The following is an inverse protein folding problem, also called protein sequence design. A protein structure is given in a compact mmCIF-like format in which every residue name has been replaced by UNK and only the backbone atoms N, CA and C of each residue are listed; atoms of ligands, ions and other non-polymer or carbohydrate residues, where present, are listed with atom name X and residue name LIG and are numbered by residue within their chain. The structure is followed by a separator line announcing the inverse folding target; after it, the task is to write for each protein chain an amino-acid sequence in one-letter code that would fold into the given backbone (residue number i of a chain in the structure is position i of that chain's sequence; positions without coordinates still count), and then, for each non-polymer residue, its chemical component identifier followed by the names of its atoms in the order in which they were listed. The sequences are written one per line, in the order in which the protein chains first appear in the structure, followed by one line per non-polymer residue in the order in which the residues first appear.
data_IF_448153418472
#
_entry.id   IF_448153418472
#
_cell.length_a   1.000
_cell.length_b   1.000
_cell.length_c   1.000
_cell.angle_alpha   90.00
_cell.angle_beta   90.00
_cell.angle_gamma   90.00
#
_symmetry.space_group_name_H-M   'P 1'
#
loop_
_entity.id
_entity.type
_entity.pdbx_description
1 polymer ?
#
# COMPACT_ATOMS: atom_id res chain seq x y z
N UNK A 1 -10.35 4.94 30.54
CA UNK A 1 -10.64 4.53 28.76
C UNK A 1 -12.53 4.67 29.08
N UNK A 2 -12.90 4.56 30.23
CA UNK A 2 -14.12 4.75 30.37
C UNK A 2 -15.55 5.96 30.15
N UNK A 3 -14.54 7.69 30.32
CA UNK A 3 -14.75 8.66 30.39
C UNK A 3 -14.98 9.12 28.85
N UNK A 4 -14.44 8.67 28.20
CA UNK A 4 -14.08 8.87 26.60
C UNK A 4 -15.28 8.33 25.64
N UNK A 5 -16.06 6.53 26.22
CA UNK A 5 -16.52 5.99 25.87
C UNK A 5 -18.04 6.72 26.13
N UNK A 6 -18.12 7.31 27.23
CA UNK A 6 -19.39 7.72 27.76
C UNK A 6 -19.88 9.11 26.77
N UNK A 7 -18.96 9.92 26.78
CA UNK A 7 -18.61 11.09 25.88
C UNK A 7 -19.21 11.22 24.20
N UNK A 8 -18.89 9.42 23.68
CA UNK A 8 -19.14 9.58 22.37
C UNK A 8 -19.89 8.26 22.11
N UNK A 9 -20.73 7.49 23.24
CA UNK A 9 -22.17 7.01 23.23
C UNK A 9 -23.31 7.85 23.77
N UNK A 10 -22.84 8.84 23.91
CA UNK A 10 -24.13 10.40 24.11
C UNK A 10 -25.04 10.72 23.45
N UNK A 11 -25.94 10.51 23.42
CA UNK A 11 -27.67 10.15 22.80
C UNK A 11 -27.48 11.60 22.73
N UNK A 12 -27.29 12.63 22.96
CA UNK A 12 -27.55 13.79 23.02
C UNK A 12 -27.78 14.90 21.89
N UNK A 13 -28.81 15.13 21.09
CA UNK A 13 -28.26 15.88 20.41
C UNK A 13 -28.00 17.33 21.18
N UNK A 14 -26.81 17.36 21.71
CA UNK A 14 -26.14 18.46 22.56
C UNK A 14 -25.84 19.49 21.61
N UNK A 15 -26.81 20.33 21.46
CA UNK A 15 -27.22 21.94 20.45
C UNK A 15 -26.10 22.55 20.63
N UNK A 16 -24.87 22.24 21.95
CA UNK A 16 -24.14 23.02 22.13
C UNK A 16 -21.98 22.22 21.69
N UNK A 17 -22.28 20.82 20.78
CA UNK A 17 -21.02 20.24 20.21
C UNK A 17 -20.22 21.18 19.33
N UNK A 18 -19.43 21.21 19.60
CA UNK A 18 -18.51 21.43 17.91
C UNK A 18 -17.90 20.33 17.29
N UNK A 19 -18.16 21.10 15.89
CA UNK A 19 -18.15 20.82 14.77
C UNK A 19 -17.01 19.46 14.75
N UNK A 20 -15.76 19.23 15.32
CA UNK A 20 -14.81 18.64 15.40
C UNK A 20 -15.60 16.93 16.37
N UNK A 21 -16.21 17.62 17.11
CA UNK A 21 -17.03 16.85 18.35
C UNK A 21 -17.97 16.18 17.83
N UNK A 22 -18.79 16.43 16.78
CA UNK A 22 -20.03 15.97 16.20
C UNK A 22 -19.35 15.11 14.87
N UNK A 23 -17.71 15.18 14.00
CA UNK A 23 -17.71 14.48 13.64
C UNK A 23 -16.81 13.32 14.86
N UNK A 24 -16.36 13.23 15.31
CA UNK A 24 -16.08 12.22 16.34
C UNK A 24 -16.86 11.35 16.61
N UNK A 25 -17.61 11.90 17.17
CA UNK A 25 -18.75 10.87 17.36
C UNK A 25 -19.47 10.01 16.29
N UNK A 26 -20.08 10.95 15.20
CA UNK A 26 -20.08 10.17 14.05
C UNK A 26 -19.16 8.79 13.64
N UNK A 27 -17.75 9.39 13.53
CA UNK A 27 -16.83 8.45 13.40
C UNK A 27 -16.91 7.04 14.38
N UNK A 28 -16.85 7.28 15.95
CA UNK A 28 -17.11 6.19 16.59
C UNK A 28 -18.20 5.47 16.46
N UNK A 29 -19.61 6.24 16.19
CA UNK A 29 -20.98 5.07 15.90
C UNK A 29 -20.66 4.17 14.39
N UNK A 30 -20.09 5.05 13.35
CA UNK A 30 -19.73 4.13 12.39
C UNK A 30 -19.31 3.17 12.49
N UNK A 31 -17.85 2.91 13.35
CA UNK A 31 -16.97 2.17 13.91
C UNK A 31 -17.74 1.21 14.92
N UNK A 32 -18.63 1.05 15.41
CA UNK A 32 -18.92 0.07 16.85
C UNK A 32 -20.69 -0.48 15.94
N UNK A 33 -20.77 0.16 15.07
CA UNK A 33 -22.28 -0.55 14.00
C UNK A 33 -21.64 -1.50 13.64
N UNK A 34 -21.94 -2.54 13.93
CA UNK A 34 -21.86 -4.01 13.67
C UNK A 34 -22.62 -4.65 12.70
N UNK A 35 -23.39 -4.24 12.59
CA UNK A 35 -25.23 -4.69 11.73
C UNK A 35 -24.76 -3.96 10.41
N UNK A 36 -24.23 -2.73 9.66
CA UNK A 36 -23.93 -2.25 8.91
C UNK A 36 -22.89 -2.47 8.38
N UNK A 37 -21.69 -2.64 9.29
CA UNK A 37 -20.05 -3.02 8.94
C UNK A 37 -20.57 -4.41 8.29
N UNK A 38 -21.25 -5.43 9.13
CA UNK A 38 -21.69 -7.07 8.24
C UNK A 38 -22.31 -6.82 6.88
N UNK A 39 -22.89 -5.63 6.88
CA UNK A 39 -24.01 -6.14 5.49
C UNK A 39 -23.36 -5.25 4.49
N UNK A 40 -22.58 -4.26 5.01
CA UNK A 40 -21.53 -3.40 3.31
C UNK A 40 -20.29 -3.87 3.34
N UNK A 41 -19.63 -4.46 4.34
CA UNK A 41 -18.43 -4.88 4.52
C UNK A 41 -17.60 -5.33 3.00
N UNK A 42 -18.38 -6.18 2.39
CA UNK A 42 -17.38 -6.58 1.22
C UNK A 42 -17.77 -5.39 0.22
N UNK A 43 -19.27 -5.02 0.34
CA UNK A 43 -19.28 -3.78 -1.25
C UNK A 43 -18.18 -2.38 -0.95
N UNK A 44 -17.97 -1.92 -0.05
CA UNK A 44 -17.07 -1.07 0.19
C UNK A 44 -15.56 -1.43 0.16
N UNK A 45 -15.39 -2.48 0.35
CA UNK A 45 -13.57 -2.98 0.36
C UNK A 45 -14.09 -3.33 -1.70
N UNK A 46 -15.17 -4.06 -1.93
CA UNK A 46 -14.63 -4.35 -3.46
C UNK A 46 -14.52 -3.19 -4.19
N UNK A 47 -15.34 -2.18 -4.07
CA UNK A 47 -15.71 -0.99 -4.62
C UNK A 47 -14.17 -0.49 -4.85
N UNK A 48 -13.77 -0.32 -3.36
CA UNK A 48 -12.02 0.02 -3.17
C UNK A 48 -11.29 -0.32 -4.13
N UNK A 49 -11.60 -1.60 -3.99
CA UNK A 49 -10.19 -2.23 -4.65
C UNK A 49 -10.53 -2.34 -6.20
N UNK A 50 -11.96 -2.20 -6.87
CA UNK A 50 -12.03 -2.00 -8.42
C UNK A 50 -11.38 -0.76 -8.67
N UNK A 51 -11.54 0.30 -8.13
CA UNK A 51 -11.14 1.76 -7.79
C UNK A 51 -9.59 2.07 -7.76
N UNK A 52 -8.88 0.96 -6.90
CA UNK A 52 -7.27 1.37 -6.69
C UNK A 52 -7.05 0.01 -7.70
N UNK A 53 -7.77 -0.74 -8.41
CA UNK A 53 -6.94 -1.92 -9.68
C UNK A 53 -6.40 -2.79 -8.89
N UNK A 54 -6.27 -2.93 -7.46
CA UNK A 54 -6.03 -4.02 -6.64
C UNK A 54 -5.50 -3.46 -5.17
N UNK A 55 -4.68 -3.91 -4.48
CA UNK A 55 -4.62 -4.01 -3.13
C UNK A 55 -3.24 -2.48 -3.00
N UNK A 56 -3.84 -1.54 -2.25
CA UNK A 56 -2.57 -0.63 -2.04
C UNK A 56 -1.59 -0.94 -1.26
N UNK A 57 -0.04 -0.96 -2.00
CA UNK A 57 1.22 -1.30 -1.59
C UNK A 57 1.04 -0.09 0.12
N UNK A 58 1.58 -0.78 1.16
CA UNK A 58 1.92 -0.17 2.51
C UNK A 58 3.27 0.28 2.67
N UNK A 59 3.36 0.99 3.44
CA UNK A 59 4.61 1.46 3.51
C UNK A 59 5.66 0.73 4.28
N UNK A 60 4.98 -0.71 4.36
CA UNK A 60 6.49 -1.53 4.51
C UNK A 60 5.89 -2.67 3.44
N UNK A 61 6.96 -3.68 3.38
CA UNK A 61 6.97 -4.74 2.33
C UNK A 61 6.03 -6.12 2.95
N UNK A 62 5.05 -6.30 2.92
CA UNK A 62 4.21 -7.20 3.54
C UNK A 62 4.43 -8.43 4.15
N UNK A 63 5.78 -8.97 3.85
CA UNK A 63 6.95 -10.09 3.94
C UNK A 63 8.09 -10.02 3.94
N UNK A 64 8.37 -9.47 2.65
CA UNK A 64 9.91 -9.27 1.76
C UNK A 64 11.05 -8.90 2.59
N UNK A 65 10.73 -8.04 3.54
CA UNK A 65 12.01 -7.66 4.83
C UNK A 65 11.94 -8.68 5.85
N UNK A 66 11.09 -9.05 6.10
CA UNK A 66 11.12 -10.53 6.67
C UNK A 66 11.39 -11.72 6.41
N UNK A 67 10.94 -11.86 5.12
CA UNK A 67 12.06 -13.22 4.16
C UNK A 67 13.10 -13.46 3.84
N UNK A 68 13.22 -11.65 3.59
CA UNK A 68 15.38 -12.03 3.48
C UNK A 68 15.99 -11.40 4.78
N UNK A 69 15.24 -11.07 5.37
CA UNK A 69 16.48 -10.49 6.74
C UNK A 69 17.50 -11.71 7.50
N UNK A 70 18.84 -11.42 7.44
CA UNK A 70 19.57 -12.22 8.06
C UNK A 70 19.40 -12.63 9.41
N UNK A 71 19.02 -11.95 10.38
CA UNK A 71 17.95 -12.10 11.34
C UNK A 71 17.39 -13.54 12.13
N UNK A 72 16.46 -13.85 11.02
CA UNK A 72 15.55 -15.48 11.38
C UNK A 72 16.34 -16.10 10.35
N UNK A 73 16.04 -17.41 11.06
CA UNK A 73 16.59 -18.84 10.69
C UNK A 73 15.46 -19.06 9.66
N UNK A 74 15.60 -19.94 9.09
CA UNK A 74 15.22 -20.58 7.80
C UNK A 74 13.45 -21.02 8.29
N UNK A 75 13.13 -21.93 9.52
CA UNK A 75 12.24 -22.35 10.55
C UNK A 75 11.12 -21.26 10.27
N UNK A 76 11.86 -20.12 11.13
CA UNK A 76 10.89 -18.37 11.43
C UNK A 76 10.72 -18.09 10.17
N UNK A 77 11.08 -18.14 9.10
CA UNK A 77 10.72 -17.66 7.72
C UNK A 77 10.05 -18.36 7.34
N UNK A 78 9.88 -19.52 7.47
CA UNK A 78 9.24 -20.81 6.89
C UNK A 78 7.75 -20.84 7.54
N UNK A 79 7.07 -20.52 9.25
CA UNK A 79 6.79 -20.12 9.69
C UNK A 79 5.56 -18.93 9.12
N UNK A 80 6.47 -17.47 9.08
CA UNK A 80 6.06 -15.90 8.83
C UNK A 80 5.16 -16.30 7.55
N UNK A 81 5.58 -17.38 6.21
CA UNK A 81 5.31 -17.30 5.02
C UNK A 81 4.14 -18.55 5.16
N UNK A 82 4.14 -19.38 5.89
CA UNK A 82 3.14 -20.04 5.97
C UNK A 82 1.98 -19.33 6.62
N UNK A 83 1.67 -18.19 7.77
CA UNK A 83 0.77 -17.87 8.18
C UNK A 83 0.06 -16.88 7.10
N UNK A 84 1.09 -16.03 6.72
CA UNK A 84 0.41 -15.28 5.84
C UNK A 84 -0.14 -15.99 4.52
N UNK A 85 0.45 -16.65 3.91
CA UNK A 85 -0.35 -17.98 3.08
C UNK A 85 -1.52 -18.71 3.33
N UNK A 86 -2.09 -18.86 4.68
CA UNK A 86 -2.73 -18.56 5.51
C UNK A 86 -4.12 -17.91 5.58
N UNK A 87 -3.55 -16.73 5.85
CA UNK A 87 -4.38 -15.31 5.90
C UNK A 87 -5.06 -14.76 4.83
N UNK A 88 -3.77 -14.55 3.73
CA UNK A 88 -4.17 -14.53 2.37
C UNK A 88 -5.22 -15.67 1.42
N UNK A 89 -4.91 -16.90 2.00
CA UNK A 89 -6.38 -17.46 1.08
C UNK A 89 -7.39 -17.28 1.73
N UNK A 90 -7.55 -17.32 3.07
CA UNK A 90 -9.01 -16.78 3.74
C UNK A 90 -9.71 -15.50 3.34
N UNK A 91 -8.69 -14.75 2.49
CA UNK A 91 -9.37 -13.13 2.63
C UNK A 91 -9.28 -13.55 0.79
N UNK A 92 -8.63 -13.97 0.04
CA UNK A 92 -9.24 -14.27 -1.54
C UNK A 92 -10.36 -15.11 -1.48
N UNK A 93 -10.27 -16.10 -0.85
CA UNK A 93 -11.39 -17.26 -0.72
C UNK A 93 -12.55 -16.52 -0.24
N UNK A 94 -13.12 -15.23 0.53
CA UNK A 94 -14.22 -14.54 1.05
C UNK A 94 -14.58 -13.43 -0.29
N UNK A 95 -13.73 -13.47 -1.01
CA UNK A 95 -13.40 -12.57 -2.47
C UNK A 95 -14.33 -13.50 -3.19
N UNK A 96 -14.48 -14.52 -3.44
CA UNK A 96 -14.91 -15.86 -4.13
C UNK A 96 -14.11 -16.78 -4.82
N UNK A 97 -12.59 -16.90 -4.44
CA UNK A 97 -11.71 -17.60 -5.51
C UNK A 97 -11.69 -18.47 -4.75
N UNK A 98 -12.13 -19.80 -5.21
CA UNK A 98 -12.18 -21.25 -4.77
C UNK A 98 -11.07 -22.11 -5.27
N UNK A 99 -10.37 -22.02 -6.56
CA UNK A 99 -8.96 -22.75 -7.10
C UNK A 99 -7.92 -22.25 -6.41
N UNK A 100 -7.31 -23.45 -5.41
CA UNK A 100 -6.61 -24.35 -4.94
C UNK A 100 -4.99 -23.72 -5.21
N UNK A 101 -4.95 -24.15 -6.58
CA UNK A 101 -3.76 -23.76 -7.37
C UNK A 101 -3.62 -22.48 -8.22
N UNK A 102 -4.64 -21.98 -8.70
CA UNK A 102 -4.45 -20.54 -8.60
C UNK A 102 -4.09 -19.60 -7.87
N UNK A 103 -4.77 -19.90 -6.50
CA UNK A 103 -4.45 -19.26 -4.88
C UNK A 103 -2.64 -19.18 -4.74
N UNK A 104 -2.66 -20.45 -5.01
CA UNK A 104 -1.10 -20.47 -4.64
C UNK A 104 -0.47 -20.09 -5.51
N UNK A 105 -0.54 -20.67 -7.07
CA UNK A 105 0.34 -19.97 -8.13
C UNK A 105 0.69 -18.50 -7.47
N UNK A 106 -0.34 -17.52 -7.54
CA UNK A 106 -0.86 -15.94 -7.32
C UNK A 106 0.07 -15.24 -6.11
N UNK A 107 -0.29 -16.42 -5.03
CA UNK A 107 0.50 -15.85 -3.53
C UNK A 107 2.31 -16.45 -3.61
N UNK A 108 2.68 -16.98 -4.64
CA UNK A 108 3.89 -17.65 -5.26
C UNK A 108 4.18 -16.14 -5.92
N UNK A 109 3.50 -15.34 -6.95
CA UNK A 109 4.20 -14.04 -7.64
C UNK A 109 3.96 -13.05 -7.09
N UNK A 110 3.00 -13.36 -6.05
CA UNK A 110 3.36 -12.17 -4.69
C UNK A 110 4.49 -11.99 -3.81
N UNK A 111 4.66 -13.15 -3.58
CA UNK A 111 5.76 -13.54 -2.44
C UNK A 111 7.03 -13.10 -2.83
N UNK A 112 7.44 -13.71 -4.47
CA UNK A 112 8.83 -13.32 -4.80
C UNK A 112 8.68 -11.89 -5.54
N UNK A 113 7.59 -11.51 -5.29
CA UNK A 113 7.51 -9.90 -6.19
C UNK A 113 7.94 -9.17 -4.89
N UNK A 114 7.41 -9.53 -3.85
CA UNK A 114 7.69 -8.42 -2.32
C UNK A 114 9.08 -9.23 -1.44
N UNK A 115 9.79 -10.41 -1.66
CA UNK A 115 11.34 -10.77 -1.91
C UNK A 115 12.54 -9.69 -3.05
N UNK A 116 11.92 -9.41 -4.04
CA UNK A 116 12.43 -8.93 -4.97
C UNK A 116 12.30 -7.02 -4.74
N UNK A 117 11.28 -6.62 -4.50
CA UNK A 117 11.39 -5.59 -3.43
C UNK A 117 12.51 -5.79 -2.15
N UNK A 118 12.11 -6.01 -1.44
CA UNK A 118 13.03 -6.04 -0.11
C UNK A 118 14.14 -6.38 -0.29
N UNK A 119 15.20 -7.15 -1.28
CA UNK A 119 16.39 -7.37 -1.96
C UNK A 119 16.64 -5.98 -2.51
N UNK A 120 16.13 -5.50 -2.73
CA UNK A 120 16.14 -4.15 -4.05
C UNK A 120 16.73 -2.88 -3.11
N UNK A 121 16.00 -2.66 -1.67
CA UNK A 121 16.03 -1.71 -0.52
C UNK A 121 17.26 -2.25 0.12
N UNK A 122 17.73 -3.25 0.12
CA UNK A 122 19.24 -3.59 1.01
C UNK A 122 20.46 -2.87 0.77
N UNK A 123 20.30 -1.77 -0.31
CA UNK A 123 21.63 -1.61 -0.67
C UNK A 123 22.27 -0.21 0.17
N UNK A 124 23.54 -0.80 0.80
CA UNK A 124 24.15 0.03 1.69
C UNK A 124 24.99 1.23 1.53
N UNK A 125 25.06 1.25 -0.22
CA UNK A 125 25.44 2.31 -0.86
C UNK A 125 25.18 3.90 -0.46
N UNK A 126 25.18 4.73 0.30
CA UNK A 126 25.08 5.85 1.26
C UNK A 126 25.33 6.52 -0.32
N UNK A 127 26.51 6.81 -0.84
CA UNK A 127 27.18 7.85 -1.59
C UNK A 127 25.58 7.99 -2.77
N UNK A 128 24.74 7.40 -3.27
CA UNK A 128 24.01 7.86 -3.99
C UNK A 128 22.73 8.30 -3.83
N UNK A 129 22.69 7.94 -2.33
CA UNK A 129 21.27 8.33 -1.65
C UNK A 129 20.49 9.08 -2.07
N UNK A 130 21.22 10.47 -2.72
CA UNK A 130 20.47 11.27 -2.80
C UNK A 130 20.86 12.19 -4.13
N UNK A 131 20.12 12.06 -5.17
CA UNK A 131 20.30 12.46 -6.62
C UNK A 131 19.16 13.69 -6.76
N UNK A 132 19.64 14.52 -7.67
CA UNK A 132 18.60 15.67 -8.15
C UNK A 132 18.75 15.86 -9.60
N UNK A 133 17.06 15.52 -10.43
CA UNK A 133 17.13 14.90 -11.76
C UNK A 133 16.26 15.94 -12.11
N UNK A 134 16.20 16.58 -13.19
CA UNK A 134 15.25 17.30 -13.77
C UNK A 134 14.27 16.50 -14.68
N UNK A 135 13.21 16.77 -14.42
CA UNK A 135 11.51 15.87 -14.19
C UNK A 135 11.55 14.97 -15.89
N UNK A 136 12.53 16.49 -17.24
CA UNK A 136 12.28 16.06 -18.55
C UNK A 136 13.96 14.62 -18.56
N UNK A 137 14.57 14.36 -17.94
CA UNK A 137 15.71 13.61 -18.30
C UNK A 137 15.34 12.23 -17.37
N UNK A 138 14.19 12.40 -16.28
CA UNK A 138 14.28 11.16 -15.06
C UNK A 138 13.96 9.93 -15.89
N UNK A 139 12.93 10.14 -16.82
CA UNK A 139 12.99 8.79 -18.15
C UNK A 139 14.21 7.86 -18.31
N UNK A 140 15.17 8.87 -18.58
CA UNK A 140 16.64 8.23 -19.32
C UNK A 140 17.06 7.15 -18.01
N UNK A 141 16.82 7.18 -17.31
CA UNK A 141 17.33 6.30 -15.72
C UNK A 141 16.49 5.71 -15.55
N UNK A 142 15.36 5.37 -15.36
CA UNK A 142 14.53 4.71 -14.60
C UNK A 142 13.47 3.85 -16.11
N UNK A 143 13.18 2.54 -15.81
CA UNK A 143 12.58 1.67 -16.54
C UNK A 143 11.54 2.07 -16.77
N UNK A 144 10.86 3.23 -16.16
CA UNK A 144 9.15 3.55 -16.01
C UNK A 144 9.11 4.78 -15.90
N UNK A 145 7.81 5.31 -15.69
CA UNK A 145 7.60 6.80 -16.24
C UNK A 145 7.14 7.48 -14.93
N UNK A 146 8.06 7.60 -14.24
CA UNK A 146 7.49 8.38 -12.98
C UNK A 146 7.49 9.92 -13.17
N UNK A 147 7.46 10.20 -14.20
CA UNK A 147 6.91 11.83 -14.54
C UNK A 147 5.64 11.70 -14.74
N UNK A 148 5.04 11.17 -15.54
CA UNK A 148 3.89 11.22 -16.09
C UNK A 148 2.94 10.35 -14.67
N UNK A 149 3.99 9.12 -13.76
CA UNK A 149 2.71 9.10 -12.74
C UNK A 149 2.60 10.67 -11.41
N UNK A 150 3.97 11.13 -12.00
CA UNK A 150 3.62 12.50 -10.74
C UNK A 150 2.68 13.51 -11.52
N UNK A 151 2.48 13.92 -12.94
CA UNK A 151 1.56 14.39 -13.59
C UNK A 151 0.16 13.89 -12.96
N UNK A 152 -0.38 12.25 -13.26
CA UNK A 152 -1.52 11.82 -12.49
C UNK A 152 -1.94 12.14 -10.89
N UNK A 153 -0.85 12.22 -10.49
CA UNK A 153 -1.30 12.75 -8.98
C UNK A 153 -1.70 14.11 -8.71
N UNK A 154 -0.68 14.95 -9.24
CA UNK A 154 -0.98 16.74 -9.29
C UNK A 154 -1.97 16.80 -10.22
N UNK A 155 -2.32 16.08 -11.15
CA UNK A 155 -4.04 16.63 -12.08
C UNK A 155 -4.93 16.32 -10.92
N UNK A 156 -5.10 15.74 -9.93
CA UNK A 156 -5.84 15.41 -9.18
C UNK A 156 -5.80 16.25 -7.99
N UNK A 157 -4.99 17.16 -7.99
CA UNK A 157 -4.72 18.10 -6.90
C UNK A 157 -5.10 19.60 -7.60
N UNK A 158 -5.66 19.71 -8.79
CA UNK A 158 -5.90 21.06 -9.57
C UNK A 158 -4.22 21.71 -10.12
N UNK A 159 -3.44 21.35 -9.82
CA UNK A 159 -2.04 21.35 -9.66
C UNK A 159 -1.52 21.33 -10.86
N UNK A 160 -0.82 22.22 -11.85
CA UNK A 160 -0.78 22.21 -13.42
C UNK A 160 0.98 21.26 -12.84
N UNK A 161 1.16 20.66 -13.11
CA UNK A 161 2.62 20.36 -13.53
C UNK A 161 2.59 19.36 -14.47
N UNK A 162 3.84 20.17 -15.15
CA UNK A 162 4.74 19.02 -16.86
C UNK A 162 6.00 18.95 -16.24
N UNK A 163 5.50 17.45 -17.29
CA UNK A 163 6.61 16.34 -17.09
C UNK A 163 8.05 16.77 -18.18
N UNK A 164 7.38 18.12 -19.03
CA UNK A 164 8.43 18.51 -19.25
C UNK A 164 8.86 19.84 -19.39
N UNK A 165 8.97 20.17 -17.96
CA UNK A 165 9.58 21.07 -16.93
C UNK A 165 11.25 20.98 -16.73
N UNK A 166 12.54 21.73 -16.57
CA UNK A 166 13.52 21.81 -16.06
C UNK A 166 13.40 21.41 -14.45
N UNK A 167 12.06 21.41 -13.82
CA UNK A 167 11.98 21.22 -12.28
C UNK A 167 12.36 20.07 -12.01
N UNK A 168 13.45 20.32 -11.02
CA UNK A 168 14.07 19.51 -10.18
C UNK A 168 13.82 18.56 -9.14
N UNK A 169 13.61 17.41 -9.47
CA UNK A 169 12.97 16.26 -8.33
C UNK A 169 14.40 15.84 -7.46
N UNK A 170 13.63 15.49 -6.29
CA UNK A 170 14.64 15.35 -5.29
C UNK A 170 14.27 14.00 -5.40
N UNK A 171 15.18 12.80 -5.34
CA UNK A 171 15.41 11.43 -5.08
C UNK A 171 15.71 11.03 -4.02
N UNK A 172 15.37 10.27 -3.04
CA UNK A 172 16.40 9.70 -1.61
C UNK A 172 16.52 8.61 -1.84
N UNK A 173 16.34 7.62 -2.31
CA UNK A 173 16.83 6.23 -3.29
C UNK A 173 17.01 5.64 -4.38
N UNK A 174 17.40 6.53 -5.09
CA UNK A 174 17.94 6.22 -6.77
C UNK A 174 17.98 5.24 -7.13
N UNK A 175 18.87 4.43 -6.71
CA UNK A 175 19.56 2.97 -6.65
C UNK A 175 18.27 2.04 -6.53
N UNK A 176 17.47 2.23 -5.61
CA UNK A 176 15.92 0.95 -5.40
C UNK A 176 15.12 1.39 -6.53
N UNK A 177 14.83 2.98 -6.81
CA UNK A 177 13.76 3.33 -8.31
C UNK A 177 14.63 2.91 -9.34
N UNK A 178 16.00 2.41 -9.46
CA UNK A 178 16.58 1.89 -10.90
C UNK A 178 15.90 0.78 -10.77
N UNK A 179 16.01 -0.05 -9.44
CA UNK A 179 16.00 -1.44 -9.56
C UNK A 179 14.09 -1.93 -9.45
N UNK A 180 13.79 -1.20 -8.79
CA UNK A 180 11.92 -1.03 -9.39
C UNK A 180 11.73 -1.12 -10.58
N UNK A 181 12.56 -0.31 -11.85
CA UNK A 181 12.19 0.02 -13.46
C UNK A 181 12.52 -1.83 -13.35
N UNK A 182 13.63 -2.08 -13.36
CA UNK A 182 13.75 -3.28 -13.58
C UNK A 182 12.50 -4.82 -13.27
N UNK A 183 12.61 -4.41 -11.74
CA UNK A 183 11.56 -5.30 -11.55
C UNK A 183 10.15 -5.15 -11.88
N UNK A 184 9.81 -4.14 -12.15
CA UNK A 184 7.85 -3.66 -13.05
C UNK A 184 8.54 -3.89 -14.07
N UNK A 185 9.40 -3.97 -15.10
CA UNK A 185 9.81 -4.24 -16.18
C UNK A 185 9.48 -5.75 -16.88
N UNK A 186 9.92 -6.90 -15.59
CA UNK A 186 9.67 -8.17 -15.75
C UNK A 186 8.73 -8.79 -14.96
N UNK A 187 8.25 -7.96 -14.12
CA UNK A 187 7.15 -8.81 -13.46
C UNK A 187 5.56 -8.17 -14.27
N UNK A 188 4.69 -9.41 -14.46
CA UNK A 188 3.72 -9.33 -15.55
C UNK A 188 2.43 -8.45 -14.48
N UNK A 189 1.82 -7.43 -15.29
CA UNK A 189 0.83 -6.54 -15.01
C UNK A 189 -0.22 -6.68 -14.14
N UNK A 190 -0.52 -8.02 -14.14
CA UNK A 190 -1.51 -8.92 -13.94
C UNK A 190 -1.86 -9.12 -12.38
#
# INVERSE_FOLDING_TARGET
MDRLKVILDGDDKNDNLTLPMIKAQNFYKSCIDTDNRDRYAIQGITTLLRQLSGCPLTDRFLLGDTLTSTYLDRNEKNEVELKFRQLAKKVLRFFGVSDNRELDRQLDEIIEFEISLAVASQNDDYRNKYIRVSARNMTQYLNFDLARIIQNVYSRLNYPYSSDTDDKIFIEDFTYLKKLGEILKNTKKR
#
